data_IF_543613531377
#
_entry.id   IF_543613531377
#
_cell.length_a   1.000
_cell.length_b   1.000
_cell.length_c   1.000
_cell.angle_alpha   90.00
_cell.angle_beta   90.00
_cell.angle_gamma   90.00
#
_symmetry.space_group_name_H-M   'P 1'
#
loop_
_entity.id
_entity.type
_entity.pdbx_description
1 polymer ?
#
# COMPACT_ATOMS: atom_id res chain seq x y z
N UNK A 1 6.73 35.70 12.74
CA UNK A 1 6.53 34.75 11.44
C UNK A 1 6.47 33.67 11.62
N UNK A 2 4.84 33.21 11.05
CA UNK A 2 4.37 32.06 11.74
C UNK A 2 4.37 30.95 10.45
N UNK A 3 5.43 29.95 10.58
CA UNK A 3 5.54 28.97 9.61
C UNK A 3 4.38 28.02 10.17
N UNK A 4 3.82 28.04 8.70
CA UNK A 4 2.24 26.73 8.31
C UNK A 4 3.05 25.93 8.59
N UNK A 5 3.58 24.63 8.99
CA UNK A 5 3.56 23.77 8.76
C UNK A 5 2.40 23.00 8.56
N UNK A 6 2.23 22.72 7.11
CA UNK A 6 1.74 21.84 6.26
C UNK A 6 1.22 20.77 6.85
N UNK A 7 -0.27 20.34 7.64
CA UNK A 7 -0.04 19.35 8.00
C UNK A 7 -0.54 18.62 7.08
N UNK A 8 0.93 17.61 7.46
CA UNK A 8 0.43 15.79 6.25
C UNK A 8 -0.46 15.06 6.76
N UNK A 9 -1.98 15.31 6.27
CA UNK A 9 -3.07 14.66 6.80
C UNK A 9 -2.77 13.25 6.76
N UNK A 10 -2.66 12.45 7.92
CA UNK A 10 -2.28 11.39 7.70
C UNK A 10 -3.02 10.41 7.27
N UNK A 11 -2.42 9.85 6.17
CA UNK A 11 -3.81 8.94 5.34
C UNK A 11 -3.75 7.51 6.71
N UNK A 12 -5.13 6.93 6.89
CA UNK A 12 -4.80 5.73 7.28
C UNK A 12 -4.94 4.92 6.35
N UNK A 13 -4.74 3.28 6.58
CA UNK A 13 -4.99 2.11 5.99
C UNK A 13 -5.80 1.77 6.18
N UNK A 14 -6.92 1.29 4.99
CA UNK A 14 -8.29 0.73 4.87
C UNK A 14 -7.95 -0.46 4.91
N UNK A 15 -9.04 -1.02 5.44
CA UNK A 15 -9.52 -2.57 5.25
C UNK A 15 -11.14 -2.85 5.06
N UNK A 16 -10.96 -3.63 4.76
CA UNK A 16 -12.48 -4.12 4.16
C UNK A 16 -12.57 -5.70 4.86
N UNK A 17 -13.91 -5.57 5.62
CA UNK A 17 -14.35 -6.94 6.00
C UNK A 17 -14.22 -8.20 4.95
N UNK A 18 -14.01 -9.33 5.26
CA UNK A 18 -13.92 -10.56 4.38
C UNK A 18 -14.42 -11.51 5.42
N UNK A 19 -15.17 -12.50 4.69
CA UNK A 19 -15.31 -13.71 5.15
C UNK A 19 -15.12 -15.00 4.78
N UNK A 20 -14.68 -16.24 5.43
CA UNK A 20 -14.01 -17.29 5.10
C UNK A 20 -14.47 -18.20 5.48
N UNK A 21 -15.08 -19.82 5.43
CA UNK A 21 -15.16 -20.81 6.08
C UNK A 21 -14.30 -21.12 6.23
N UNK A 22 -14.06 -21.76 7.77
CA UNK A 22 -12.85 -22.58 7.59
C UNK A 22 -12.91 -23.80 7.94
N UNK A 23 -11.84 -24.44 7.27
CA UNK A 23 -11.46 -25.90 6.63
C UNK A 23 -11.13 -27.01 8.04
N UNK A 24 -10.20 -26.41 8.67
CA UNK A 24 -9.62 -27.10 9.64
C UNK A 24 -9.68 -26.13 11.06
N UNK A 25 -9.03 -27.15 11.94
CA UNK A 25 -9.13 -26.78 13.21
C UNK A 25 -10.33 -26.46 14.21
N UNK A 26 -10.20 -26.04 15.55
CA UNK A 26 -11.35 -25.96 16.40
C UNK A 26 -12.69 -25.46 16.08
N UNK A 27 -12.90 -24.46 14.76
CA UNK A 27 -13.67 -23.53 14.67
C UNK A 27 -14.02 -23.75 13.00
N UNK A 28 -13.84 -25.40 12.73
CA UNK A 28 -14.31 -26.33 11.10
C UNK A 28 -15.61 -25.59 10.88
N UNK A 29 -16.36 -25.68 9.61
CA UNK A 29 -17.48 -25.45 9.63
C UNK A 29 -18.07 -23.81 9.60
N UNK A 30 -17.20 -22.88 10.46
CA UNK A 30 -17.91 -21.89 11.17
C UNK A 30 -17.34 -21.09 10.22
N UNK A 31 -18.38 -19.82 9.70
CA UNK A 31 -17.89 -18.52 8.71
C UNK A 31 -16.76 -17.43 9.63
N UNK A 32 -15.95 -17.61 9.53
CA UNK A 32 -15.30 -16.24 10.42
C UNK A 32 -14.84 -15.02 9.58
N UNK A 33 -14.55 -13.72 9.94
CA UNK A 33 -14.78 -12.46 9.46
C UNK A 33 -13.14 -12.10 10.14
N UNK A 34 -12.49 -11.20 8.70
CA UNK A 34 -11.63 -10.99 8.86
C UNK A 34 -11.06 -9.59 8.54
N UNK A 35 -9.83 -8.75 8.83
CA UNK A 35 -9.97 -7.68 8.11
C UNK A 35 -9.34 -8.07 6.86
N UNK A 36 -9.03 -7.54 6.22
CA UNK A 36 -7.98 -7.48 4.56
C UNK A 36 -8.26 -6.10 4.11
N UNK A 37 -6.77 -5.13 4.17
CA UNK A 37 -6.59 -4.29 3.63
C UNK A 37 -6.50 -4.07 1.93
N UNK A 38 -7.05 -2.82 1.72
CA UNK A 38 -7.22 -2.62 0.13
C UNK A 38 -6.85 -1.54 -0.31
N UNK A 39 -6.51 -0.59 1.01
CA UNK A 39 -5.96 0.71 0.25
C UNK A 39 -4.37 0.81 0.96
N UNK A 40 -3.24 0.89 -0.60
CA UNK A 40 -2.09 0.53 -0.80
C UNK A 40 -2.02 2.10 -1.22
N UNK A 41 -1.33 3.47 -0.24
CA UNK A 41 -0.51 4.64 -1.06
C UNK A 41 0.47 4.29 -1.40
N UNK A 42 1.29 4.49 -2.66
CA UNK A 42 2.43 4.60 -2.95
C UNK A 42 3.24 5.90 -3.31
N UNK A 43 4.55 6.33 -2.96
CA UNK A 43 4.94 7.25 -3.02
C UNK A 43 5.64 6.89 -4.52
N UNK A 44 5.68 7.66 -5.42
CA UNK A 44 6.61 7.29 -6.69
C UNK A 44 7.85 7.88 -6.83
N UNK A 45 8.91 7.02 -7.40
CA UNK A 45 10.04 7.70 -7.22
C UNK A 45 10.32 9.23 -7.64
N UNK A 46 9.95 9.51 -8.52
CA UNK A 46 9.63 10.67 -8.56
C UNK A 46 9.78 11.91 -8.06
N UNK A 47 8.44 11.87 -7.15
CA UNK A 47 8.17 12.11 -5.72
C UNK A 47 8.79 12.35 -4.64
N UNK A 48 9.28 10.89 -4.34
CA UNK A 48 10.68 10.73 -3.31
C UNK A 48 11.89 11.45 -3.76
N UNK A 49 12.67 11.74 -5.15
CA UNK A 49 13.32 12.33 -5.77
C UNK A 49 13.01 13.82 -5.41
N UNK A 50 11.90 14.78 -5.85
CA UNK A 50 11.66 15.73 -5.55
C UNK A 50 12.03 16.10 -3.95
N UNK A 51 11.02 15.41 -3.07
CA UNK A 51 11.22 15.47 -1.78
C UNK A 51 12.75 15.83 -1.28
N UNK A 52 13.25 14.75 -1.28
CA UNK A 52 14.79 15.07 -1.08
C UNK A 52 15.38 16.21 -1.73
N UNK A 53 15.62 16.38 -3.15
CA UNK A 53 15.67 18.10 -3.34
C UNK A 53 15.34 18.87 -2.75
N UNK A 54 14.24 19.24 -2.09
CA UNK A 54 13.93 20.42 -1.24
C UNK A 54 14.17 20.09 0.13
N UNK A 55 14.73 18.79 0.03
CA UNK A 55 15.49 18.80 2.18
C UNK A 55 17.05 18.67 1.72
N UNK A 56 17.75 18.13 0.73
CA UNK A 56 18.99 18.65 0.54
C UNK A 56 19.59 19.89 -0.33
N UNK A 57 20.28 19.84 -0.69
CA UNK A 57 21.53 20.81 -1.68
C UNK A 57 21.67 19.91 -3.17
N UNK A 58 21.13 18.53 -3.36
CA UNK A 58 20.88 17.19 -4.37
C UNK A 58 19.94 17.92 -5.42
N UNK A 59 20.27 17.90 -6.47
CA UNK A 59 19.14 17.67 -7.60
C UNK A 59 18.74 16.45 -8.26
N UNK A 60 17.18 16.56 -8.53
CA UNK A 60 16.49 15.45 -8.75
C UNK A 60 17.88 14.48 -9.46
N UNK A 61 18.25 14.70 -10.22
CA UNK A 61 19.67 13.82 -10.71
C UNK A 61 20.15 12.95 -10.03
N UNK A 62 20.71 13.76 -9.17
CA UNK A 62 22.29 12.96 -8.30
C UNK A 62 21.48 12.16 -7.73
N UNK A 63 20.30 12.43 -7.27
CA UNK A 63 18.90 11.80 -6.31
C UNK A 63 19.18 10.43 -6.82
N UNK A 64 18.68 10.30 -8.12
CA UNK A 64 18.50 9.31 -9.01
C UNK A 64 19.47 8.85 -9.40
N UNK A 65 20.95 8.93 -9.66
CA UNK A 65 21.74 8.73 -9.59
C UNK A 65 21.91 7.81 -8.72
N UNK A 66 22.16 8.11 -7.23
CA UNK A 66 22.56 7.99 -6.57
C UNK A 66 21.66 6.30 -5.61
N UNK A 67 20.35 6.58 -6.10
CA UNK A 67 19.09 5.60 -6.08
C UNK A 67 19.86 3.92 -6.92
N UNK A 68 19.92 4.55 -8.18
CA UNK A 68 20.28 3.80 -9.03
C UNK A 68 21.99 2.69 -8.68
N UNK A 69 22.69 3.82 -8.47
CA UNK A 69 24.10 3.27 -7.54
C UNK A 69 23.62 2.51 -6.50
N UNK A 70 23.19 2.76 -5.55
CA UNK A 70 22.45 2.32 -4.37
C UNK A 70 22.08 0.47 -4.62
N UNK A 71 21.05 0.82 -5.72
CA UNK A 71 20.14 -0.93 -6.16
C UNK A 71 21.16 -1.66 -7.00
N UNK A 72 21.99 -0.81 -7.47
CA UNK A 72 23.32 -1.64 -8.33
C UNK A 72 24.29 -2.83 -6.91
N UNK A 73 24.44 -2.01 -6.45
CA UNK A 73 25.59 -1.99 -5.19
C UNK A 73 24.46 -3.44 -4.13
N UNK A 74 23.64 -2.90 -3.99
CA UNK A 74 22.57 -3.75 -3.28
C UNK A 74 22.30 -5.48 -3.64
N UNK A 75 22.50 -5.31 -5.40
CA UNK A 75 22.13 -6.52 -6.12
C UNK A 75 23.25 -7.15 -6.55
N UNK A 76 24.64 -6.51 -6.39
CA UNK A 76 26.44 -7.24 -6.26
C UNK A 76 26.50 -7.83 -5.06
N UNK A 77 26.21 -7.05 -4.15
CA UNK A 77 26.83 -7.62 -2.65
C UNK A 77 25.30 -9.33 -2.10
N UNK A 78 24.34 -8.73 -2.38
CA UNK A 78 23.61 -9.81 -2.10
C UNK A 78 23.47 -10.84 -3.17
N UNK A 79 23.88 -10.97 -4.63
CA UNK A 79 24.37 -12.13 -5.14
C UNK A 79 25.59 -13.24 -4.86
N UNK A 80 26.41 -12.25 -4.12
CA UNK A 80 27.88 -12.95 -3.48
C UNK A 80 27.28 -12.99 -1.79
N UNK A 81 25.76 -13.45 -1.64
CA UNK A 81 25.17 -13.86 -0.07
C UNK A 81 25.85 -12.99 0.73
N UNK A 82 26.02 -11.96 0.76
CA UNK A 82 26.63 -10.78 1.84
C UNK A 82 25.15 -10.04 2.02
N UNK A 83 24.96 -9.67 3.44
CA UNK A 83 24.37 -9.08 3.32
C UNK A 83 24.36 -7.41 3.66
N UNK A 84 23.40 -6.06 2.81
CA UNK A 84 23.65 -5.11 3.26
C UNK A 84 22.63 -3.97 4.08
N UNK A 85 23.81 -2.74 4.98
CA UNK A 85 23.02 -2.42 6.13
C UNK A 85 22.84 -1.05 4.90
N UNK A 86 21.08 -0.38 4.90
CA UNK A 86 21.31 0.63 4.72
C UNK A 86 21.17 2.07 6.38
N UNK A 87 21.81 1.33 7.20
CA UNK A 87 21.82 2.80 8.10
C UNK A 87 20.40 2.37 8.63
N UNK A 88 19.62 3.61 8.49
CA UNK A 88 18.37 4.10 9.83
C UNK A 88 17.16 2.81 8.93
N UNK A 89 17.24 2.37 7.63
CA UNK A 89 16.51 1.99 6.81
C UNK A 89 16.53 0.66 7.06
N UNK A 90 17.37 0.16 7.30
CA UNK A 90 17.72 -1.74 7.79
C UNK A 90 17.97 -1.85 6.87
N UNK A 91 18.26 -3.60 7.13
CA UNK A 91 19.11 -4.17 6.46
C UNK A 91 18.84 -5.45 5.77
N UNK A 92 19.17 -5.46 4.42
CA UNK A 92 19.30 -6.70 3.54
C UNK A 92 19.72 -8.03 3.70
N UNK A 93 19.00 -9.32 3.37
CA UNK A 93 19.50 -10.28 3.69
C UNK A 93 19.42 -11.10 2.57
N UNK A 94 20.24 -12.34 2.39
CA UNK A 94 19.29 -13.15 1.75
C UNK A 94 18.90 -14.60 2.65
N UNK A 95 17.94 -15.46 2.82
CA UNK A 95 17.41 -16.15 3.58
C UNK A 95 17.18 -17.33 2.67
N UNK A 96 17.34 -18.63 3.20
CA UNK A 96 17.09 -19.78 2.22
C UNK A 96 16.74 -20.69 3.71
N UNK A 97 15.16 -21.68 3.52
CA UNK A 97 15.36 -22.65 3.94
C UNK A 97 15.46 -24.04 3.38
N UNK A 98 15.84 -25.23 4.39
CA UNK A 98 16.38 -26.70 4.22
C UNK A 98 14.95 -27.00 4.20
N UNK A 99 14.71 -28.17 3.27
CA UNK A 99 13.73 -29.31 3.26
C UNK A 99 14.06 -30.15 4.90
N UNK A 100 13.60 -30.60 5.56
CA UNK A 100 13.60 -31.31 6.62
C UNK A 100 14.00 -32.89 6.03
N UNK A 101 14.60 -33.86 6.69
CA UNK A 101 15.64 -34.87 5.77
C UNK A 101 15.58 -36.03 7.03
N UNK A 102 15.22 -37.15 6.78
CA UNK A 102 15.26 -38.31 8.04
C UNK A 102 16.80 -38.38 8.51
N UNK A 103 17.69 -38.67 7.50
CA UNK A 103 18.92 -38.67 7.94
C UNK A 103 19.76 -37.20 7.50
N UNK A 104 21.23 -37.07 8.03
CA UNK A 104 22.20 -36.29 7.98
C UNK A 104 22.73 -36.42 6.50
N UNK A 105 22.68 -37.35 5.97
CA UNK A 105 23.52 -37.47 4.28
C UNK A 105 22.52 -37.46 3.39
N UNK A 106 20.93 -37.30 3.55
CA UNK A 106 19.88 -36.74 2.62
C UNK A 106 20.31 -34.89 2.10
N UNK A 107 20.76 -34.70 3.24
CA UNK A 107 20.89 -33.08 3.43
C UNK A 107 21.87 -32.81 2.57
N UNK A 108 21.66 -32.24 1.45
CA UNK A 108 22.35 -31.27 0.55
C UNK A 108 22.04 -30.26 -0.32
N UNK A 109 22.72 -29.60 -0.83
CA UNK A 109 22.37 -28.34 -1.78
C UNK A 109 21.22 -28.53 -2.46
N UNK A 110 20.77 -29.27 -2.92
CA UNK A 110 19.67 -29.14 -3.56
C UNK A 110 18.09 -29.52 -2.45
N UNK A 111 18.83 -29.84 -1.98
CA UNK A 111 16.81 -29.95 -0.53
C UNK A 111 17.10 -28.47 -0.04
N UNK A 112 17.80 -27.63 -0.45
CA UNK A 112 17.96 -25.67 -0.26
C UNK A 112 16.70 -25.18 -0.73
N UNK A 113 15.78 -24.87 -0.12
CA UNK A 113 14.54 -23.77 -1.11
C UNK A 113 15.58 -23.11 -1.73
N UNK A 114 14.89 -22.15 -2.61
CA UNK A 114 15.23 -21.14 -3.34
C UNK A 114 15.43 -19.85 -2.70
N UNK A 115 16.69 -19.59 -2.66
CA UNK A 115 16.89 -18.35 -1.46
C UNK A 115 16.03 -16.66 -1.88
N UNK A 116 16.08 -15.85 -0.97
CA UNK A 116 14.96 -15.01 -1.06
C UNK A 116 15.46 -13.94 -0.07
N UNK A 117 14.99 -12.47 -0.78
CA UNK A 117 15.62 -11.42 -0.34
C UNK A 117 14.78 -11.74 1.07
N UNK A 118 15.15 -10.96 2.48
CA UNK A 118 14.43 -10.68 3.35
C UNK A 118 15.20 -8.91 3.84
N UNK A 119 13.84 -8.04 3.85
CA UNK A 119 14.50 -6.64 4.98
C UNK A 119 14.26 -6.74 5.90
N UNK A 120 15.27 -6.56 6.71
CA UNK A 120 14.99 -6.09 8.24
C UNK A 120 15.50 -4.59 8.57
N UNK A 121 13.83 -4.40 8.84
CA UNK A 121 13.99 -2.79 8.91
C UNK A 121 14.13 -2.43 10.60
N UNK A 122 15.05 -1.19 10.79
CA UNK A 122 15.65 -0.41 12.24
C UNK A 122 14.13 0.03 12.77
N UNK A 123 14.79 0.44 14.14
CA UNK A 123 13.99 0.91 14.87
C UNK A 123 12.58 2.20 14.70
N UNK A 124 13.52 2.80 13.87
CA UNK A 124 12.63 3.91 13.44
C UNK A 124 12.25 3.43 12.21
N UNK A 125 11.95 2.73 11.51
CA UNK A 125 10.97 1.90 10.13
C UNK A 125 9.72 1.37 10.96
N UNK A 126 10.12 0.64 12.38
CA UNK A 126 9.45 -0.28 12.99
C UNK A 126 8.31 0.88 13.83
N UNK A 127 9.02 2.07 14.25
CA UNK A 127 7.98 2.70 14.93
C UNK A 127 7.11 3.06 14.09
N UNK A 128 7.31 3.70 12.96
CA UNK A 128 6.84 4.10 12.02
C UNK A 128 5.53 3.32 11.44
N UNK A 129 5.81 2.29 11.50
CA UNK A 129 4.82 1.15 10.94
C UNK A 129 3.53 1.34 12.26
N UNK A 130 3.84 1.08 13.42
CA UNK A 130 3.00 1.30 14.95
C UNK A 130 2.55 2.39 14.68
N UNK A 131 2.37 3.47 14.31
CA UNK A 131 1.90 4.93 14.30
C UNK A 131 1.07 5.10 13.24
N UNK A 132 0.88 3.96 12.61
CA UNK A 132 -0.04 4.47 11.04
C UNK A 132 -1.42 4.07 11.70
N UNK A 133 -2.58 4.90 11.51
CA UNK A 133 -3.98 4.96 11.54
C UNK A 133 -4.32 3.89 10.81
N UNK A 134 -5.16 2.82 11.46
CA UNK A 134 -5.96 1.75 10.85
C UNK A 134 -7.45 2.11 10.54
N UNK A 135 -8.40 1.90 9.72
CA UNK A 135 -9.86 2.23 9.15
C UNK A 135 -10.45 1.11 9.11
N UNK A 136 -11.15 0.65 9.42
CA UNK A 136 -12.42 -0.16 8.66
C UNK A 136 -13.20 0.36 8.08
N UNK A 137 -12.91 0.07 6.60
CA UNK A 137 -14.04 0.35 5.76
C UNK A 137 -15.49 -0.46 5.62
N UNK A 138 -16.46 -0.17 6.03
CA UNK A 138 -17.91 -1.13 5.93
C UNK A 138 -18.48 -1.08 4.61
N UNK A 139 -18.73 -1.71 3.45
CA UNK A 139 -19.34 -1.62 2.21
C UNK A 139 -20.72 -0.72 2.69
N UNK A 140 -21.39 -1.36 3.86
CA UNK A 140 -23.03 -0.11 3.53
C UNK A 140 -22.99 0.79 4.07
N UNK A 141 -21.49 1.74 4.06
CA UNK A 141 -21.36 3.12 4.35
C UNK A 141 -21.37 3.80 3.27
N UNK A 142 -20.75 3.14 2.08
CA UNK A 142 -20.28 3.49 1.03
C UNK A 142 -21.66 3.70 0.33
N UNK A 143 -22.77 2.92 0.22
CA UNK A 143 -23.43 2.62 -0.90
C UNK A 143 -24.90 3.79 -0.45
N UNK A 144 -24.53 5.03 0.52
CA UNK A 144 -25.48 5.60 1.26
C UNK A 144 -25.24 7.32 0.51
N UNK A 145 -24.22 7.45 -0.01
CA UNK A 145 -23.95 8.65 -0.88
C UNK A 145 -24.46 8.61 -2.47
N UNK A 146 -25.50 8.26 -2.72
CA UNK A 146 -26.20 8.25 -3.97
C UNK A 146 -26.88 10.26 -3.52
N UNK A 147 -26.52 10.77 -5.20
CA UNK A 147 -26.76 12.29 -5.26
C UNK A 147 -28.02 12.41 -5.08
N UNK A 148 -28.84 13.23 -4.40
CA UNK A 148 -30.21 13.25 -4.48
C UNK A 148 -30.64 14.07 -6.00
N UNK A 149 -31.07 13.63 -6.87
CA UNK A 149 -31.90 14.15 -7.87
C UNK A 149 -32.32 15.01 -7.16
N UNK A 150 -32.24 16.80 -7.92
CA UNK A 150 -33.50 17.86 -7.62
C UNK A 150 -34.93 17.64 -8.26
N UNK A 151 -35.60 17.49 -7.41
CA UNK A 151 -37.11 17.59 -7.49
C UNK A 151 -37.80 18.53 -8.54
N UNK A 152 -37.65 18.87 -9.54
CA UNK A 152 -38.14 19.57 -10.98
C UNK A 152 -39.82 19.41 -10.39
N UNK A 153 -39.93 20.68 -9.56
CA UNK A 153 -41.33 20.93 -9.22
C UNK A 153 -42.11 21.09 -10.69
N UNK A 154 -43.03 20.76 -10.43
CA UNK A 154 -44.41 21.10 -11.57
C UNK A 154 -44.93 22.30 -11.19
N UNK A 155 -44.89 23.23 -12.75
CA UNK A 155 -46.07 24.18 -12.79
C UNK A 155 -46.72 24.15 -13.47
N UNK A 156 -47.85 23.94 -13.28
CA UNK A 156 -49.25 24.02 -14.07
C UNK A 156 -49.81 25.61 -14.27
N UNK A 157 -50.15 25.48 -15.60
CA UNK A 157 -51.11 26.43 -16.17
C UNK A 157 -50.68 26.58 -17.70
N UNK A 158 -51.56 26.35 -18.48
CA UNK A 158 -53.13 27.30 -18.95
C UNK A 158 -53.52 28.08 -19.76
N UNK A 159 -54.24 27.75 -20.70
CA UNK A 159 -55.18 28.26 -21.61
C UNK A 159 -54.62 28.88 -23.04
N UNK A 160 -55.47 28.40 -23.97
CA UNK A 160 -55.96 28.75 -24.77
C UNK A 160 -55.68 30.33 -26.01
N UNK A 161 -56.14 29.35 -27.09
CA UNK A 161 -56.13 30.55 -27.91
C UNK A 161 -55.72 30.80 -29.66
N UNK A 162 -56.35 29.99 -29.82
CA UNK A 162 -56.77 30.85 -31.44
C UNK A 162 -55.87 31.19 -32.63
N UNK A 163 -56.58 30.66 -33.68
CA UNK A 163 -56.60 31.46 -35.24
C UNK A 163 -55.37 31.73 -36.15
N UNK A 164 -56.21 30.68 -36.97
CA UNK A 164 -56.82 31.41 -38.56
C UNK A 164 -55.61 31.81 -39.43
N UNK A 165 -55.53 30.95 -40.77
CA UNK A 165 -55.74 31.30 -42.06
C UNK A 165 -53.89 31.98 -42.43
N UNK A 166 -53.49 30.99 -43.10
CA UNK A 166 -53.90 31.45 -44.99
C UNK A 166 -52.79 31.34 -45.71
N UNK A 167 -52.42 30.87 -47.18
CA UNK A 167 -52.19 30.91 -48.32
C UNK A 167 -50.93 30.34 -48.80
#
# INVERSE_FOLDING_TARGET
LFVSIMGTTKQALGYTLRNAEMKIGKHKGTTMYFAHQTTHHCLTTTALEYRIERMTSLTRADVRAAIIALSAIVQEELSQGRSVDLGELGTFKIAATGKRMLTAKEVTPETIRRPHVRFYAKRPMRLAARSVALEIVHPEKSASAKPKKPKGGGSQGGSEGGGHVGA
#
